data_IF_549476732025
#
_entry.id   IF_549476732025
#
_cell.length_a   1.000
_cell.length_b   1.000
_cell.length_c   1.000
_cell.angle_alpha   90.00
_cell.angle_beta   90.00
_cell.angle_gamma   90.00
#
_symmetry.space_group_name_H-M   'P 1'
#
loop_
_entity.id
_entity.type
_entity.pdbx_description
1 polymer ?
#
# COMPACT_ATOMS: atom_id res chain seq x y z
N UNK A 1 40.04 12.03 -15.85
CA UNK A 1 40.30 13.07 -15.81
C UNK A 1 38.55 13.49 -15.32
N UNK A 2 38.09 14.06 -14.44
CA UNK A 2 36.62 14.39 -14.38
C UNK A 2 35.82 15.64 -15.37
N UNK A 3 34.60 14.90 -15.24
CA UNK A 3 33.43 15.75 -15.77
C UNK A 3 32.94 17.11 -15.71
N UNK A 4 33.12 18.18 -16.68
CA UNK A 4 32.42 19.30 -16.61
C UNK A 4 31.17 19.22 -17.93
N UNK A 5 29.86 19.05 -17.00
CA UNK A 5 28.56 19.28 -17.05
C UNK A 5 27.94 20.43 -15.85
N UNK A 6 28.46 21.29 -16.08
CA UNK A 6 28.19 22.44 -15.18
C UNK A 6 27.63 23.61 -16.11
N UNK A 7 26.13 23.89 -15.47
CA UNK A 7 26.07 25.63 -16.22
C UNK A 7 24.50 25.42 -17.14
N UNK A 8 23.38 24.54 -16.79
CA UNK A 8 21.99 24.31 -17.49
C UNK A 8 20.84 24.51 -16.29
N UNK A 9 21.13 24.45 -15.34
CA UNK A 9 20.35 23.69 -14.19
C UNK A 9 20.08 25.06 -13.71
N UNK A 10 20.57 26.33 -13.77
CA UNK A 10 20.82 26.93 -12.12
C UNK A 10 20.19 28.80 -12.60
N UNK A 11 19.62 28.82 -13.72
CA UNK A 11 19.14 29.98 -14.32
C UNK A 11 17.37 30.01 -14.36
N UNK A 12 16.90 28.79 -14.02
CA UNK A 12 15.32 29.47 -14.09
C UNK A 12 14.68 29.51 -12.69
N UNK A 13 15.73 29.54 -11.57
CA UNK A 13 15.39 29.31 -10.06
C UNK A 13 15.11 30.69 -9.71
N UNK A 14 15.84 31.20 -9.55
CA UNK A 14 16.23 33.43 -10.03
C UNK A 14 15.13 33.88 -10.36
N UNK A 15 14.46 33.73 -11.08
CA UNK A 15 13.59 34.48 -12.14
C UNK A 15 12.24 34.45 -11.59
N UNK A 16 11.73 33.69 -11.08
CA UNK A 16 10.80 32.97 -10.24
C UNK A 16 10.30 33.52 -8.91
N UNK A 17 11.56 33.72 -8.39
CA UNK A 17 11.60 34.10 -7.02
C UNK A 17 10.62 35.78 -7.07
N UNK A 18 11.27 36.61 -8.12
CA UNK A 18 11.04 38.09 -8.53
C UNK A 18 9.51 38.02 -8.81
N UNK A 19 8.81 37.23 -9.24
CA UNK A 19 7.07 37.51 -9.90
C UNK A 19 6.58 37.06 -8.68
N UNK A 20 7.05 36.40 -7.11
CA UNK A 20 6.31 36.67 -6.19
C UNK A 20 5.87 38.24 -5.22
N UNK A 21 7.02 38.62 -5.78
CA UNK A 21 6.93 40.22 -4.78
C UNK A 21 5.67 40.86 -5.53
N UNK A 22 5.17 41.06 -6.74
CA UNK A 22 4.12 41.99 -7.36
C UNK A 22 2.31 41.75 -7.24
N UNK A 23 2.14 40.87 -5.88
CA UNK A 23 0.79 40.72 -6.01
C UNK A 23 0.15 41.38 -4.72
N UNK A 24 0.45 42.53 -3.91
CA UNK A 24 -0.21 43.03 -3.12
C UNK A 24 -0.20 44.43 -2.96
N UNK A 25 -0.20 45.55 -3.97
CA UNK A 25 -0.47 47.00 -4.22
C UNK A 25 -1.23 47.98 -5.12
N UNK A 26 -1.71 47.20 -5.98
CA UNK A 26 -2.67 47.62 -7.00
C UNK A 26 -3.79 47.99 -7.01
N UNK A 27 -4.45 48.11 -5.39
CA UNK A 27 -6.15 48.30 -5.47
C UNK A 27 -6.73 49.89 -5.19
N UNK A 28 -5.65 50.71 -4.61
CA UNK A 28 -6.55 51.97 -4.08
C UNK A 28 -5.20 53.14 -4.88
N UNK A 29 -4.24 53.06 -5.45
CA UNK A 29 -3.41 54.69 -5.80
C UNK A 29 -3.81 54.50 -7.42
N UNK A 30 -4.66 53.74 -8.08
CA UNK A 30 -4.80 54.06 -9.38
C UNK A 30 -5.75 55.70 -9.26
N UNK A 31 -6.75 55.81 -8.55
CA UNK A 31 -7.76 57.02 -8.80
C UNK A 31 -6.65 58.24 -8.87
N UNK A 32 -5.87 58.67 -8.27
CA UNK A 32 -5.14 59.76 -7.89
C UNK A 32 -4.15 59.75 -8.93
N UNK A 33 -3.66 58.90 -9.23
CA UNK A 33 -2.42 58.57 -10.45
C UNK A 33 -3.32 59.50 -11.81
N UNK A 34 -4.68 58.53 -11.93
CA UNK A 34 -5.32 58.79 -13.02
C UNK A 34 -5.56 60.13 -13.54
N UNK A 35 -5.85 61.62 -12.57
CA UNK A 35 -5.93 62.32 -12.36
C UNK A 35 -5.15 63.36 -12.75
N UNK A 36 -3.37 63.18 -12.40
CA UNK A 36 -2.30 64.07 -12.40
C UNK A 36 -1.63 63.36 -13.58
N UNK A 37 -1.56 61.82 -14.17
CA UNK A 37 -1.36 61.86 -15.69
C UNK A 37 -2.56 62.13 -16.83
N UNK A 38 -3.48 62.50 -16.57
CA UNK A 38 -4.32 62.63 -17.85
C UNK A 38 -3.74 64.45 -18.43
N UNK A 39 -3.17 65.36 -18.08
CA UNK A 39 -2.81 66.72 -18.29
C UNK A 39 -1.31 66.43 -19.17
N UNK A 40 -0.36 66.00 -18.77
CA UNK A 40 0.78 65.92 -19.67
C UNK A 40 0.78 64.61 -20.54
N UNK A 41 0.52 63.54 -20.81
CA UNK A 41 1.07 62.35 -21.00
C UNK A 41 0.16 61.88 -22.45
N UNK A 42 0.05 62.20 -22.97
CA UNK A 42 -0.53 61.58 -24.05
C UNK A 42 -0.38 60.62 -25.27
N UNK A 43 1.24 61.77 -25.68
CA UNK A 43 1.51 60.70 -26.37
C UNK A 43 2.77 59.79 -25.54
N UNK A 44 3.43 60.32 -24.94
CA UNK A 44 4.40 59.07 -23.83
C UNK A 44 3.43 57.48 -23.29
N UNK A 45 2.10 58.14 -23.00
CA UNK A 45 1.71 56.91 -21.79
C UNK A 45 1.01 56.00 -22.89
N UNK A 46 0.61 56.83 -24.06
CA UNK A 46 0.02 55.38 -25.48
C UNK A 46 1.56 54.79 -25.54
N UNK A 47 2.48 54.87 -25.77
CA UNK A 47 3.99 54.51 -26.30
C UNK A 47 3.68 53.17 -24.92
N UNK A 48 4.19 53.67 -24.36
CA UNK A 48 4.41 52.49 -23.32
C UNK A 48 3.35 51.55 -22.46
N UNK A 49 1.92 52.40 -22.79
CA UNK A 49 0.51 51.18 -22.61
C UNK A 49 0.76 50.41 -23.76
N UNK A 50 1.23 50.55 -25.26
CA UNK A 50 0.73 49.89 -26.17
C UNK A 50 2.29 48.43 -26.34
N UNK A 51 3.57 48.99 -25.55
CA UNK A 51 4.61 48.07 -25.48
C UNK A 51 4.00 47.03 -23.81
N UNK A 52 3.29 47.36 -22.88
CA UNK A 52 2.84 46.58 -21.88
C UNK A 52 1.88 45.74 -22.62
N UNK A 53 1.12 45.93 -23.41
CA UNK A 53 0.09 45.44 -24.40
C UNK A 53 0.77 44.31 -25.04
N UNK A 54 1.50 44.78 -25.56
CA UNK A 54 1.99 43.95 -26.69
C UNK A 54 3.46 42.79 -26.32
N UNK A 55 3.54 42.73 -24.64
CA UNK A 55 4.38 41.74 -24.15
C UNK A 55 2.89 41.07 -23.35
N UNK A 56 2.34 41.86 -22.70
CA UNK A 56 1.07 40.70 -22.31
C UNK A 56 0.34 39.91 -23.05
N UNK A 57 0.05 40.33 -24.19
CA UNK A 57 -0.42 39.54 -25.76
C UNK A 57 0.92 38.48 -25.90
N UNK A 58 2.24 38.82 -25.94
CA UNK A 58 3.27 37.71 -26.31
C UNK A 58 3.27 36.68 -25.19
N UNK A 59 2.99 36.89 -23.93
CA UNK A 59 3.30 36.26 -22.83
C UNK A 59 1.94 35.02 -23.01
N UNK A 60 0.66 35.64 -22.92
CA UNK A 60 -0.95 34.57 -23.38
C UNK A 60 -0.14 33.56 -24.33
N UNK A 61 -0.01 34.66 -25.63
CA UNK A 61 0.53 33.81 -26.91
C UNK A 61 1.74 32.37 -26.44
N UNK A 62 1.96 32.62 -25.75
CA UNK A 62 3.43 31.33 -25.39
C UNK A 62 2.76 30.62 -23.89
N UNK A 63 2.02 30.85 -23.31
CA UNK A 63 1.15 30.32 -21.83
C UNK A 63 -0.07 29.07 -23.10
N UNK A 64 -0.74 30.11 -23.82
CA UNK A 64 -1.48 28.78 -25.19
C UNK A 64 -0.51 28.00 -25.66
N UNK A 65 -0.11 28.20 -26.54
CA UNK A 65 1.63 27.21 -27.02
C UNK A 65 1.67 25.97 -26.20
N UNK A 66 2.13 26.24 -24.38
CA UNK A 66 2.64 25.62 -23.84
C UNK A 66 1.00 24.55 -23.31
N UNK A 67 0.19 25.12 -23.52
CA UNK A 67 -0.86 24.02 -22.92
C UNK A 67 -1.66 23.63 -24.19
N UNK A 68 -1.29 23.96 -25.84
CA UNK A 68 -1.95 23.04 -26.23
C UNK A 68 -0.98 21.45 -26.57
N UNK A 69 -0.64 21.13 -25.83
CA UNK A 69 -0.31 19.68 -25.77
C UNK A 69 -1.79 18.65 -25.06
N UNK A 70 -2.39 19.35 -23.61
CA UNK A 70 -3.27 18.59 -22.98
C UNK A 70 -4.67 18.74 -23.81
N UNK A 71 -4.98 19.26 -25.38
CA UNK A 71 -6.06 18.68 -25.65
C UNK A 71 -5.74 17.61 -27.05
N UNK A 72 -4.75 16.85 -26.84
CA UNK A 72 -4.24 15.75 -27.15
C UNK A 72 -4.47 14.44 -26.08
N UNK A 73 -4.92 13.59 -26.86
CA UNK A 73 -4.81 12.48 -25.80
C UNK A 73 -3.63 11.31 -25.90
N UNK A 74 -2.66 11.21 -26.47
CA UNK A 74 -0.79 11.00 -26.96
C UNK A 74 -0.71 11.51 -25.95
N UNK A 75 -0.84 12.79 -24.93
CA UNK A 75 0.15 13.60 -24.67
C UNK A 75 -0.04 13.01 -23.08
N UNK A 76 -0.99 12.82 -22.59
CA UNK A 76 -1.73 12.10 -21.65
C UNK A 76 -1.21 10.82 -21.50
N UNK A 77 -0.82 10.26 -22.33
CA UNK A 77 -0.30 8.40 -22.38
C UNK A 77 1.29 8.97 -22.08
N UNK A 78 1.92 9.82 -22.08
CA UNK A 78 3.66 9.93 -22.18
C UNK A 78 3.66 10.92 -21.14
N UNK A 79 3.15 11.89 -20.92
CA UNK A 79 3.09 13.12 -20.00
C UNK A 79 3.92 12.66 -18.86
N UNK A 80 4.57 13.04 -17.89
CA UNK A 80 4.96 12.67 -16.83
C UNK A 80 4.57 13.58 -14.98
N UNK A 81 4.21 13.28 -14.60
CA UNK A 81 3.74 13.92 -13.33
C UNK A 81 4.26 15.65 -13.39
N UNK A 82 5.79 15.56 -13.53
CA UNK A 82 6.20 16.93 -13.61
C UNK A 82 5.46 17.57 -14.96
N UNK A 83 5.44 16.91 -15.80
CA UNK A 83 4.49 17.87 -16.94
C UNK A 83 3.25 18.48 -16.66
N UNK A 84 2.57 17.12 -16.35
CA UNK A 84 1.06 17.26 -15.98
C UNK A 84 1.35 18.31 -15.04
N UNK A 85 1.84 18.59 -14.00
CA UNK A 85 1.74 19.65 -13.09
C UNK A 85 2.32 21.12 -13.50
N UNK A 86 3.28 21.37 -14.38
CA UNK A 86 3.66 22.55 -15.00
C UNK A 86 2.82 23.19 -15.90
N UNK A 87 2.07 22.29 -17.06
CA UNK A 87 0.64 22.95 -17.87
C UNK A 87 -0.25 23.10 -16.65
N UNK A 88 -0.92 22.35 -15.63
CA UNK A 88 -1.87 22.94 -14.63
C UNK A 88 -1.33 24.21 -14.24
N UNK A 89 0.01 24.25 -13.59
CA UNK A 89 0.67 25.63 -13.16
C UNK A 89 0.39 27.15 -14.17
N UNK A 90 0.52 26.92 -15.63
CA UNK A 90 0.07 27.66 -16.69
C UNK A 90 -1.34 28.00 -16.87
N UNK A 91 -1.76 27.08 -16.44
CA UNK A 91 -3.45 27.10 -16.92
C UNK A 91 -4.33 27.83 -16.15
N UNK A 92 -3.99 27.50 -14.15
CA UNK A 92 -4.00 27.83 -13.15
C UNK A 92 -3.58 29.54 -13.34
N UNK A 93 -2.60 29.57 -13.30
CA UNK A 93 -2.69 31.37 -13.59
C UNK A 93 -2.88 32.25 -14.62
N UNK A 94 -3.46 31.65 -15.87
CA UNK A 94 -3.89 32.46 -16.96
C UNK A 94 -5.20 32.44 -16.80
N UNK A 95 -5.81 31.58 -16.62
CA UNK A 95 -7.59 30.84 -16.61
C UNK A 95 -8.14 32.38 -16.43
N UNK A 96 -8.04 33.52 -15.52
CA UNK A 96 -8.56 34.18 -15.32
C UNK A 96 -9.13 35.06 -16.64
N UNK A 97 -7.70 35.20 -17.40
CA UNK A 97 -7.35 36.47 -17.92
C UNK A 97 -7.79 35.53 -19.58
N UNK A 98 -7.24 34.33 -19.97
CA UNK A 98 -7.58 33.42 -21.33
C UNK A 98 -8.36 32.34 -20.82
N UNK A 99 -9.08 32.04 -21.89
CA UNK A 99 -10.34 31.53 -22.10
C UNK A 99 -9.70 30.05 -22.77
N UNK A 100 -8.66 29.90 -23.32
CA UNK A 100 -8.11 28.55 -23.81
C UNK A 100 -7.20 27.90 -22.53
N UNK A 101 -6.82 29.17 -21.72
CA UNK A 101 -6.48 28.27 -20.29
C UNK A 101 -7.29 27.76 -19.29
N UNK A 102 -8.43 28.65 -19.46
CA UNK A 102 -9.69 28.10 -18.38
C UNK A 102 -9.88 26.74 -19.21
N UNK A 103 -10.32 26.12 -20.23
CA UNK A 103 -10.81 25.15 -20.76
C UNK A 103 -8.98 23.97 -20.52
N UNK A 104 -8.02 24.38 -20.61
CA UNK A 104 -6.99 23.32 -19.97
C UNK A 104 -6.84 23.25 -18.79
N UNK A 105 -7.17 23.85 -17.76
CA UNK A 105 -7.50 24.00 -16.32
C UNK A 105 -9.03 23.05 -16.22
N UNK A 106 -9.64 23.22 -16.75
CA UNK A 106 -10.72 22.24 -16.57
C UNK A 106 -10.87 21.01 -17.24
N UNK A 107 -9.97 21.03 -18.08
CA UNK A 107 -9.81 19.39 -18.71
C UNK A 107 -8.69 18.63 -17.77
N UNK A 108 -7.60 19.39 -17.32
CA UNK A 108 -6.40 19.41 -16.67
C UNK A 108 -7.42 18.43 -15.28
N UNK A 109 -8.38 19.37 -14.73
CA UNK A 109 -8.75 18.55 -13.57
C UNK A 109 -9.39 17.57 -13.66
N UNK A 110 -9.72 17.17 -14.56
CA UNK A 110 -10.88 16.42 -15.24
C UNK A 110 -10.46 14.88 -15.30
N UNK A 111 -8.90 15.09 -16.50
CA UNK A 111 -8.04 14.07 -16.81
C UNK A 111 -7.20 13.17 -15.21
N UNK A 112 -7.20 14.76 -14.24
CA UNK A 112 -6.21 13.85 -13.53
C UNK A 112 -7.12 13.55 -12.03
N UNK A 113 -8.43 14.03 -11.93
CA UNK A 113 -9.00 12.98 -11.32
C UNK A 113 -10.20 11.66 -11.84
N UNK A 114 -10.10 11.55 -13.02
CA UNK A 114 -10.18 10.09 -13.44
C UNK A 114 -9.06 8.96 -13.65
N UNK A 115 -7.99 9.33 -14.09
CA UNK A 115 -6.96 8.75 -13.76
C UNK A 115 -5.94 8.16 -12.63
N UNK A 116 -6.01 9.63 -11.75
CA UNK A 116 -5.19 9.38 -10.39
C UNK A 116 -6.38 9.83 -9.34
N UNK A 117 -7.37 9.61 -9.69
CA UNK A 117 -8.53 9.39 -8.39
C UNK A 117 -7.83 11.29 -7.31
N UNK A 118 -7.36 12.01 -8.06
CA UNK A 118 -6.80 13.44 -7.25
C UNK A 118 -7.69 14.49 -7.91
N UNK A 119 -8.11 15.10 -6.69
CA UNK A 119 -8.81 16.14 -6.84
C UNK A 119 -8.14 17.90 -6.98
N UNK A 120 -7.35 18.23 -8.10
CA UNK A 120 -6.53 19.08 -8.09
C UNK A 120 -6.67 20.56 -7.93
N UNK A 121 -8.29 20.99 -7.53
CA UNK A 121 -8.80 22.06 -6.80
C UNK A 121 -8.32 21.94 -5.28
N UNK A 122 -8.15 21.07 -4.75
CA UNK A 122 -7.54 21.08 -2.99
C UNK A 122 -6.25 20.31 -3.40
N UNK A 123 -5.06 20.69 -3.98
CA UNK A 123 -3.91 21.22 -2.72
C UNK A 123 -3.11 22.75 -3.40
N UNK A 124 -3.38 23.54 -2.35
CA UNK A 124 -2.79 24.30 -1.90
C UNK A 124 -1.50 25.10 -3.00
N UNK A 125 -1.81 25.47 -4.20
CA UNK A 125 -1.12 26.68 -4.98
C UNK A 125 0.19 26.46 -5.48
N UNK A 126 0.98 25.41 -5.28
CA UNK A 126 2.47 24.88 -5.12
C UNK A 126 2.33 23.80 -6.38
N UNK A 127 3.06 23.97 -7.16
CA UNK A 127 3.40 23.06 -8.00
C UNK A 127 4.20 21.64 -7.99
N UNK A 128 4.66 21.71 -7.13
CA UNK A 128 5.81 20.77 -6.64
C UNK A 128 4.80 19.81 -5.55
N UNK A 129 3.67 20.47 -5.02
CA UNK A 129 3.21 19.32 -4.14
C UNK A 129 1.93 18.69 -4.96
N UNK A 130 1.43 19.05 -6.66
CA UNK A 130 0.24 18.61 -7.17
C UNK A 130 1.64 17.90 -7.90
N UNK A 131 2.40 18.08 -8.62
CA UNK A 131 3.90 16.78 -8.54
C UNK A 131 4.11 15.33 -8.09
N UNK A 132 4.19 15.41 -6.62
CA UNK A 132 4.41 14.96 -5.47
C UNK A 132 3.34 14.32 -5.39
N UNK A 133 2.07 14.57 -5.25
CA UNK A 133 0.62 13.99 -4.94
C UNK A 133 0.42 13.13 -6.64
N UNK A 134 0.75 13.43 -7.70
CA UNK A 134 0.56 12.77 -8.63
C UNK A 134 1.46 11.55 -8.75
N UNK A 135 2.95 11.34 -8.19
CA UNK A 135 4.10 10.43 -8.13
C UNK A 135 3.31 9.45 -7.08
N UNK A 136 2.79 9.77 -6.03
CA UNK A 136 2.39 9.13 -4.94
C UNK A 136 1.32 8.09 -5.77
N UNK A 137 0.25 8.95 -6.13
CA UNK A 137 -0.86 7.81 -7.01
C UNK A 137 -0.39 6.84 -8.19
N UNK A 138 0.78 7.26 -8.76
CA UNK A 138 1.62 6.55 -9.76
C UNK A 138 2.07 5.31 -9.15
N UNK A 139 2.35 5.12 -8.03
CA UNK A 139 3.12 4.37 -7.24
C UNK A 139 2.29 3.31 -6.66
N UNK A 140 0.93 4.15 -5.64
CA UNK A 140 0.00 3.22 -5.18
C UNK A 140 -0.32 2.45 -6.12
N UNK A 141 -1.08 3.06 -7.71
CA UNK A 141 -1.40 1.95 -8.89
C UNK A 141 -0.61 1.09 -9.15
N UNK A 142 0.91 1.33 -9.70
CA UNK A 142 1.95 0.19 -9.54
C UNK A 142 2.35 -1.15 -8.50
N UNK A 143 2.09 -1.12 -7.33
CA UNK A 143 2.18 -1.64 -5.89
C UNK A 143 0.76 -2.11 -6.22
N UNK A 144 -0.53 -1.86 -6.53
CA UNK A 144 -1.83 -2.20 -6.57
C UNK A 144 -1.57 -3.58 -7.91
N UNK A 145 -1.18 -2.85 -8.47
CA UNK A 145 -0.99 -3.64 -9.97
C UNK A 145 -0.40 -5.22 -9.80
N UNK A 146 0.79 -4.86 -8.55
CA UNK A 146 1.90 -6.09 -8.77
C UNK A 146 1.06 -7.02 -7.02
N UNK A 147 0.55 -5.97 -6.57
CA UNK A 147 -0.43 -7.44 -5.03
C UNK A 147 -1.42 -7.81 -6.11
N UNK A 148 -2.14 -7.30 -7.06
CA UNK A 148 -3.14 -7.88 -8.07
C UNK A 148 -2.26 -9.26 -8.51
N UNK A 149 -1.12 -9.08 -9.24
CA UNK A 149 -1.00 -10.27 -10.15
C UNK A 149 -0.57 -11.35 -8.74
N UNK A 150 -0.04 -10.64 -7.57
CA UNK A 150 0.69 -11.85 -6.74
C UNK A 150 -0.62 -12.99 -6.22
N UNK A 151 -1.57 -11.77 -5.98
CA UNK A 151 -3.02 -12.43 -5.98
C UNK A 151 -4.10 -13.74 -6.66
N UNK A 152 -3.31 -13.04 -7.68
CA UNK A 152 -3.74 -14.26 -9.33
C UNK A 152 -2.59 -14.97 -8.99
N UNK A 153 -1.56 -15.09 -9.08
CA UNK A 153 -0.79 -16.27 -8.94
C UNK A 153 -0.73 -17.24 -7.43
N UNK A 154 -1.13 -16.44 -6.64
CA UNK A 154 -1.73 -17.42 -5.13
C UNK A 154 -2.85 -18.36 -5.15
N UNK A 155 -3.77 -17.38 -6.09
CA UNK A 155 -5.12 -18.30 -6.80
C UNK A 155 -5.31 -19.48 -7.26
N UNK A 156 -3.94 -19.05 -8.10
CA UNK A 156 -3.86 -20.53 -8.94
C UNK A 156 -2.84 -21.72 -8.14
N UNK A 157 -2.00 -21.08 -7.36
CA UNK A 157 -1.16 -21.97 -6.88
C UNK A 157 -2.12 -23.01 -5.98
N UNK A 158 -3.02 -22.24 -5.33
CA UNK A 158 -3.46 -22.74 -4.58
C UNK A 158 -4.84 -23.80 -5.07
N UNK A 159 -5.70 -23.82 -6.43
CA UNK A 159 -6.22 -24.37 -7.12
C UNK A 159 -5.41 -25.87 -7.36
N UNK A 160 -4.54 -25.65 -7.63
CA UNK A 160 -3.47 -26.61 -8.00
C UNK A 160 -3.07 -27.52 -6.73
N UNK A 161 -2.81 -26.82 -5.67
CA UNK A 161 -2.83 -27.84 -4.27
C UNK A 161 -4.00 -28.68 -4.01
N UNK A 162 -5.56 -27.89 -4.54
CA UNK A 162 -6.51 -28.54 -3.95
C UNK A 162 -6.96 -29.45 -5.13
N UNK A 163 -6.63 -29.04 -6.36
CA UNK A 163 -6.35 -30.44 -7.28
C UNK A 163 -6.11 -31.59 -6.83
N UNK A 164 -4.50 -31.64 -6.33
CA UNK A 164 -3.56 -32.91 -5.90
C UNK A 164 -3.98 -33.40 -4.91
N UNK A 165 -4.39 -32.70 -4.03
CA UNK A 165 -5.23 -33.35 -2.75
C UNK A 165 -6.67 -33.93 -3.27
N UNK A 166 -7.10 -33.79 -4.00
CA UNK A 166 -8.85 -34.25 -4.42
C UNK A 166 -7.85 -35.87 -5.06
N UNK A 167 -6.59 -35.57 -5.72
CA UNK A 167 -6.49 -36.65 -6.21
C UNK A 167 -5.38 -37.61 -5.44
N UNK A 168 -4.85 -37.22 -4.22
CA UNK A 168 -4.20 -37.80 -3.08
C UNK A 168 -5.66 -38.42 -2.44
N UNK A 169 -6.65 -38.21 -2.26
CA UNK A 169 -7.78 -38.13 -1.25
C UNK A 169 -8.31 -40.10 -2.22
N UNK A 170 -8.57 -39.62 -3.18
CA UNK A 170 -8.95 -40.76 -4.20
C UNK A 170 -8.31 -41.77 -4.08
N UNK A 171 -6.65 -41.42 -4.50
CA UNK A 171 -5.85 -42.97 -4.28
C UNK A 171 -5.48 -43.41 -2.99
N UNK A 172 -5.73 -42.98 -2.48
CA UNK A 172 -6.12 -43.27 -0.20
C UNK A 172 -6.89 -43.58 -0.65
N UNK A 173 -8.34 -43.91 -0.88
CA UNK A 173 -10.00 -44.09 -0.90
C UNK A 173 -9.54 -45.10 -1.66
N UNK A 174 -9.11 -45.57 -2.83
CA UNK A 174 -8.79 -46.68 -3.29
C UNK A 174 -8.21 -47.43 -3.07
N UNK A 175 -6.93 -47.07 -2.30
CA UNK A 175 -5.76 -48.20 -1.50
C UNK A 175 -6.28 -49.03 -0.30
N UNK A 176 -7.09 -48.03 0.78
CA UNK A 176 -7.87 -48.63 1.62
C UNK A 176 -9.20 -49.55 0.64
N UNK A 177 -10.13 -49.34 0.21
CA UNK A 177 -11.10 -50.03 -0.43
C UNK A 177 -10.34 -51.43 -1.18
N UNK A 178 -9.07 -51.30 -1.77
CA UNK A 178 -8.03 -52.28 -2.12
C UNK A 178 -7.75 -53.65 -0.72
N UNK A 179 -7.50 -52.77 0.17
CA UNK A 179 -6.84 -53.25 1.67
C UNK A 179 -8.35 -53.74 2.05
N UNK A 180 -9.52 -53.84 1.77
CA UNK A 180 -11.21 -54.03 2.49
C UNK A 180 -10.98 -55.15 1.61
N UNK A 181 -11.32 -54.77 0.23
CA UNK A 181 -11.31 -55.95 -0.50
C UNK A 181 -10.32 -57.37 -0.30
N UNK A 182 -8.95 -57.26 -0.01
CA UNK A 182 -8.72 -57.99 0.14
C UNK A 182 -8.39 -59.02 1.82
N UNK A 183 -8.70 -57.96 2.71
CA UNK A 183 -9.10 -58.84 3.74
C UNK A 183 -10.09 -60.09 3.83
N UNK A 184 -11.38 -59.29 3.17
CA UNK A 184 -12.51 -60.54 2.72
C UNK A 184 -12.10 -61.11 2.10
N UNK A 185 -11.28 -61.80 1.10
CA UNK A 185 -11.14 -62.39 0.35
C UNK A 185 -10.03 -63.91 0.81
N UNK A 186 -9.10 -63.35 1.96
CA UNK A 186 -9.01 -64.58 2.98
C UNK A 186 -9.73 -65.18 4.24
N UNK A 187 -11.07 -64.40 3.87
CA UNK A 187 -12.21 -65.18 4.75
C UNK A 187 -13.16 -66.61 3.84
N UNK A 188 -12.68 -66.50 2.16
CA UNK A 188 -13.38 -68.02 1.75
C UNK A 188 -12.31 -68.82 1.01
N UNK A 189 -11.07 -68.47 1.37
CA UNK A 189 -10.43 -69.90 0.76
C UNK A 189 -10.14 -70.60 1.78
N UNK A 190 -10.46 -71.81 1.87
CA UNK A 190 -10.37 -72.21 3.47
C UNK A 190 -8.79 -72.51 3.48
N UNK A 191 -8.76 -73.08 4.94
CA UNK A 191 -7.52 -73.90 5.34
C UNK A 191 -7.94 -74.03 6.66
N UNK A 192 -7.30 -75.52 7.08
CA UNK A 192 -7.50 -76.67 8.18
C UNK A 192 -7.18 -75.49 9.32
N UNK A 193 -8.10 -76.37 10.43
CA UNK A 193 -7.64 -76.10 11.97
C UNK A 193 -6.21 -76.40 12.40
N UNK A 194 -5.04 -75.91 12.31
CA UNK A 194 -3.66 -76.40 12.60
C UNK A 194 -2.49 -74.88 12.54
N UNK A 195 -2.54 -74.06 12.58
CA UNK A 195 -2.02 -72.75 12.22
C UNK A 195 -2.41 -71.46 12.64
N UNK A 196 -3.21 -71.67 14.18
CA UNK A 196 -3.55 -70.68 15.07
C UNK A 196 -2.80 -69.69 16.11
N UNK A 197 -1.33 -70.71 16.03
CA UNK A 197 -0.52 -70.15 17.19
C UNK A 197 0.50 -68.52 16.73
N UNK A 198 1.03 -68.89 15.39
CA UNK A 198 1.91 -67.52 14.86
C UNK A 198 1.49 -66.49 14.54
N UNK A 199 0.67 -66.43 13.88
CA UNK A 199 -0.11 -64.77 13.39
C UNK A 199 -0.92 -64.55 14.11
N UNK A 200 -1.10 -65.29 15.65
CA UNK A 200 -1.42 -64.19 16.79
C UNK A 200 -0.88 -63.11 17.54
N UNK A 201 0.36 -64.05 17.49
CA UNK A 201 1.95 -63.57 17.98
C UNK A 201 2.25 -62.23 17.48
N UNK A 202 2.31 -62.19 15.64
CA UNK A 202 2.85 -61.29 14.84
C UNK A 202 1.81 -60.20 15.52
N UNK A 203 0.88 -60.20 15.42
CA UNK A 203 -0.63 -59.40 15.39
C UNK A 203 -0.69 -58.42 16.96
N UNK A 204 -0.78 -59.23 18.00
CA UNK A 204 -0.47 -58.38 19.24
C UNK A 204 1.59 -57.71 19.33
N UNK A 205 2.41 -58.52 18.87
CA UNK A 205 3.54 -57.52 18.51
C UNK A 205 3.40 -56.40 17.80
N UNK A 206 2.67 -56.37 16.58
CA UNK A 206 2.50 -55.06 15.89
C UNK A 206 1.56 -54.16 16.52
N UNK A 207 0.90 -54.98 17.01
CA UNK A 207 -0.02 -53.69 18.32
C UNK A 207 0.79 -53.52 19.93
N UNK A 208 1.33 -54.00 20.11
CA UNK A 208 2.18 -53.58 21.34
C UNK A 208 3.39 -52.95 20.82
N UNK A 209 3.72 -52.63 19.58
CA UNK A 209 4.67 -51.82 18.99
C UNK A 209 4.05 -50.78 18.96
N UNK A 210 3.23 -51.04 17.81
CA UNK A 210 2.02 -49.71 17.12
C UNK A 210 1.65 -48.64 18.92
N UNK A 211 1.62 -49.47 20.33
CA UNK A 211 1.29 -49.06 21.57
C UNK A 211 2.65 -48.68 22.34
N UNK A 212 3.50 -49.15 21.87
CA UNK A 212 4.82 -48.61 22.40
C UNK A 212 5.09 -47.64 21.90
N UNK A 213 4.81 -47.12 20.53
CA UNK A 213 5.89 -46.22 19.39
C UNK A 213 4.37 -44.88 19.97
N UNK A 214 2.89 -45.44 20.02
CA UNK A 214 1.61 -44.41 20.81
C UNK A 214 2.16 -44.13 22.18
N UNK A 215 2.45 -45.01 22.90
CA UNK A 215 3.49 -44.85 24.25
C UNK A 215 4.40 -43.56 24.51
N UNK A 216 5.15 -44.06 23.60
CA UNK A 216 6.83 -43.28 23.61
C UNK A 216 6.02 -41.93 22.76
N UNK A 217 5.55 -41.47 21.74
CA UNK A 217 4.92 -40.46 21.42
C UNK A 217 3.63 -39.53 22.67
N UNK A 218 3.03 -40.34 23.43
CA UNK A 218 2.47 -39.71 24.47
C UNK A 218 3.35 -39.04 25.65
N UNK A 219 4.59 -39.29 25.54
CA UNK A 219 5.62 -39.23 26.44
C UNK A 219 6.72 -38.21 26.25
N UNK A 220 6.90 -38.23 25.02
CA UNK A 220 7.72 -37.24 24.37
C UNK A 220 7.47 -35.97 24.00
N UNK A 221 6.16 -35.42 24.10
CA UNK A 221 5.54 -34.36 23.99
C UNK A 221 5.67 -33.05 25.28
N UNK A 222 6.71 -32.56 25.29
CA UNK A 222 6.92 -31.63 26.28
C UNK A 222 7.96 -32.24 27.71
N UNK A 223 8.53 -33.33 27.31
CA UNK A 223 9.85 -34.25 28.60
C UNK A 223 10.51 -32.91 29.35
N UNK A 224 10.56 -32.95 30.49
CA UNK A 224 11.80 -31.82 31.18
C UNK A 224 12.82 -32.23 30.77
N UNK A 225 13.63 -33.68 30.20
CA UNK A 225 14.86 -33.50 29.92
C UNK A 225 15.13 -32.76 28.35
N UNK A 226 13.85 -32.26 27.62
CA UNK A 226 13.95 -31.25 26.52
C UNK A 226 14.28 -30.01 27.07
N UNK A 227 13.48 -29.40 28.16
CA UNK A 227 13.91 -27.85 28.68
C UNK A 227 15.10 -28.04 28.92
N UNK A 228 15.35 -28.45 29.91
CA UNK A 228 17.19 -29.04 30.36
C UNK A 228 17.66 -29.24 28.90
N UNK A 229 18.08 -29.42 27.44
CA UNK A 229 18.72 -29.54 27.20
C UNK A 229 18.81 -28.02 26.41
N UNK A 230 17.50 -27.57 26.20
CA UNK A 230 17.46 -26.01 25.39
C UNK A 230 17.94 -25.60 26.57
N UNK A 231 17.63 -25.37 27.58
CA UNK A 231 18.68 -24.41 28.58
C UNK A 231 19.84 -24.77 28.98
N UNK A 232 20.55 -26.04 28.45
CA UNK A 232 22.13 -25.69 28.52
C UNK A 232 22.41 -25.51 26.71
N UNK A 233 22.01 -25.44 26.17
CA UNK A 233 22.02 -25.34 24.97
C UNK A 233 22.41 -23.33 24.59
N UNK A 234 21.63 -22.77 25.25
CA UNK A 234 21.80 -21.05 25.95
C UNK A 234 22.98 -20.38 26.91
N UNK A 235 23.16 -21.72 27.77
CA UNK A 235 24.45 -21.15 28.59
C UNK A 235 25.83 -20.81 27.69
N UNK A 236 26.43 -19.50 28.50
CA UNK A 236 26.70 -19.32 27.59
C UNK A 236 27.09 -17.93 26.56
N UNK A 237 25.85 -18.13 25.91
CA UNK A 237 24.84 -17.30 24.91
C UNK A 237 24.03 -16.23 25.46
N UNK A 238 23.72 -16.22 26.19
CA UNK A 238 22.68 -15.34 26.99
C UNK A 238 22.79 -15.57 28.61
N UNK A 239 22.40 -14.13 28.98
CA UNK A 239 22.53 -14.07 30.57
C UNK A 239 21.27 -14.98 30.97
N UNK A 240 21.69 -14.61 32.68
CA UNK A 240 20.54 -16.19 32.83
C UNK A 240 19.40 -15.75 33.36
N UNK A 241 18.67 -14.21 33.49
CA UNK A 241 17.67 -13.60 33.29
C UNK A 241 16.81 -13.89 32.11
N UNK A 242 17.55 -13.85 30.79
CA UNK A 242 17.01 -14.46 29.70
C UNK A 242 16.40 -15.61 29.19
N UNK A 243 17.55 -16.37 30.18
CA UNK A 243 17.64 -17.83 29.82
C UNK A 243 16.14 -18.32 31.10
N UNK A 244 16.20 -17.87 31.86
CA UNK A 244 14.78 -17.86 32.90
C UNK A 244 13.68 -18.19 31.72
N UNK A 245 13.34 -16.50 31.07
CA UNK A 245 12.47 -15.56 30.20
C UNK A 245 11.78 -16.81 29.12
N UNK A 246 12.74 -17.30 28.53
CA UNK A 246 12.57 -18.11 27.97
C UNK A 246 11.96 -19.71 27.82
N UNK A 247 12.50 -19.90 28.86
CA UNK A 247 11.99 -21.09 29.83
C UNK A 247 10.81 -21.22 29.92
N UNK A 248 10.45 -20.14 30.51
CA UNK A 248 9.31 -19.92 31.23
C UNK A 248 8.37 -19.75 29.92
N UNK A 249 8.13 -19.14 28.71
CA UNK A 249 7.66 -18.97 27.81
C UNK A 249 7.36 -20.04 26.77
N UNK A 250 8.79 -21.20 26.96
CA UNK A 250 8.40 -22.33 26.16
C UNK A 250 7.87 -23.04 26.94
N UNK A 251 7.59 -23.30 28.34
CA UNK A 251 6.62 -23.84 29.00
C UNK A 251 5.17 -23.29 28.58
N UNK A 252 4.78 -22.30 28.94
CA UNK A 252 3.24 -21.79 28.37
C UNK A 252 2.73 -22.04 26.79
N UNK A 253 3.56 -22.22 26.41
CA UNK A 253 3.65 -22.66 24.85
C UNK A 253 3.71 -24.10 24.29
N UNK A 254 3.96 -24.91 25.69
CA UNK A 254 3.87 -26.30 25.62
C UNK A 254 2.33 -27.12 25.84
N UNK A 255 1.41 -26.55 25.27
CA UNK A 255 0.26 -27.15 25.34
C UNK A 255 0.32 -28.65 24.31
N UNK A 256 -0.02 -29.65 24.59
CA UNK A 256 -0.23 -30.96 23.82
C UNK A 256 -1.37 -30.60 22.54
N UNK A 257 -1.27 -30.77 21.68
CA UNK A 257 -1.57 -30.81 20.43
C UNK A 257 -3.26 -31.33 20.48
N UNK A 258 -3.46 -32.64 21.25
CA UNK A 258 -4.97 -32.72 22.09
C UNK A 258 -5.73 -31.79 22.80
N UNK A 259 -4.42 -30.96 23.81
CA UNK A 259 -5.38 -29.97 24.56
C UNK A 259 -6.20 -28.50 23.93
N UNK A 260 -4.92 -28.69 22.56
CA UNK A 260 -5.79 -27.36 21.93
C UNK A 260 -6.95 -27.47 21.31
N UNK A 261 -7.43 -29.07 20.66
CA UNK A 261 -8.54 -29.87 20.43
C UNK A 261 -9.75 -29.75 21.52
N UNK A 262 -9.55 -30.14 22.62
CA UNK A 262 -10.35 -29.85 23.86
C UNK A 262 -10.69 -28.39 24.31
N UNK A 263 -9.54 -27.54 24.54
CA UNK A 263 -10.17 -26.64 24.50
C UNK A 263 -11.26 -26.08 23.46
N UNK A 264 -12.34 -25.83 23.85
CA UNK A 264 -13.45 -25.05 23.90
C UNK A 264 -13.40 -23.72 23.95
N UNK A 265 -13.43 -23.15 22.57
CA UNK A 265 -13.74 -21.71 22.58
C UNK A 265 -13.74 -21.22 23.63
N UNK A 266 -12.90 -20.05 23.99
CA UNK A 266 -12.87 -19.34 24.90
C UNK A 266 -12.94 -17.91 24.31
N UNK A 267 -14.04 -17.23 24.37
CA UNK A 267 -14.52 -15.79 23.49
C UNK A 267 -13.25 -14.89 23.09
N UNK A 268 -14.01 -15.13 21.80
CA UNK A 268 -13.12 -13.98 21.34
C UNK A 268 -13.31 -12.22 21.96
N UNK A 269 -11.78 -11.61 22.19
CA UNK A 269 -11.80 -10.64 22.74
C UNK A 269 -12.56 -9.53 22.02
N UNK A 270 -13.54 -9.09 22.47
CA UNK A 270 -14.74 -7.98 22.32
C UNK A 270 -14.00 -6.75 22.15
N UNK A 271 -13.81 -6.14 20.98
CA UNK A 271 -13.44 -5.20 20.96
C UNK A 271 -13.84 -3.94 21.90
N UNK A 272 -13.02 -3.13 22.65
CA UNK A 272 -13.10 -2.08 23.38
C UNK A 272 -13.69 -1.07 22.19
N UNK A 273 -14.82 -0.38 22.17
CA UNK A 273 -15.47 0.08 21.83
C UNK A 273 -14.23 1.63 21.89
N UNK A 274 -13.48 2.52 21.32
CA UNK A 274 -12.99 3.66 21.95
C UNK A 274 -14.23 5.02 21.55
N UNK A 275 -14.64 5.13 23.16
CA UNK A 275 -15.32 6.12 23.00
C UNK A 275 -15.17 7.35 22.75
N UNK A 276 -15.36 7.87 21.69
CA UNK A 276 -15.55 9.53 21.03
C UNK A 276 -14.85 10.63 22.51
N UNK A 277 -13.43 10.57 22.53
CA UNK A 277 -12.98 11.54 23.53
C UNK A 277 -13.27 13.35 22.93
N UNK A 278 -14.60 13.56 23.90
CA UNK A 278 -15.10 15.04 23.90
C UNK A 278 -14.37 15.86 22.61
N UNK A 279 -15.48 16.44 21.83
CA UNK A 279 -15.35 17.56 21.35
C UNK A 279 -15.09 18.49 22.45
N UNK A 280 -13.80 19.27 22.45
CA UNK A 280 -13.60 20.49 23.66
C UNK A 280 -14.02 21.44 23.09
N UNK A 281 -15.51 21.67 23.59
CA UNK A 281 -16.59 22.96 23.79
C UNK A 281 -15.64 24.00 23.82
N UNK A 282 -15.13 25.45 23.42
CA UNK A 282 -14.82 26.21 23.78
C UNK A 282 -15.64 27.40 24.27
N UNK A 283 -15.88 27.22 25.64
CA UNK A 283 -16.96 28.21 26.13
C UNK A 283 -17.24 29.63 26.19
N UNK A 284 -18.07 29.97 25.26
CA UNK A 284 -18.37 31.27 24.87
C UNK A 284 -18.78 31.51 26.17
N UNK A 285 -18.20 32.14 27.50
CA UNK A 285 -19.29 32.95 27.99
C UNK A 285 -18.69 34.58 28.11
N UNK A 286 -19.06 35.43 27.68
CA UNK A 286 -20.31 35.88 28.26
C UNK A 286 -20.07 37.20 28.82
N UNK A 287 -20.42 37.95 28.46
CA UNK A 287 -20.45 39.73 29.21
C UNK A 287 -20.43 40.00 30.79
N UNK A 288 -19.23 40.75 31.36
CA UNK A 288 -20.07 41.30 31.96
C UNK A 288 -18.81 42.64 32.57
N UNK A 289 -19.08 44.00 32.26
CA UNK A 289 -18.36 45.17 33.24
C UNK A 289 -17.62 46.12 31.73
#
# INVERSE_FOLDING_TARGET
MAEETDGVGETFDDSLRIALTIASQFGERIARLREQLARQREAGASHEARELEARFEAERGAARASLAPVAQPEWWNQATPEDIAGVHETATVWRDFDDVARDADDTITHEVQERYGIDIDSPGADPAAVAAALRDAERDRADAATERQRAGEELTASQLLFANAERHERENREATDRDWNIDDLDGLAGTDLSAGDEHSKQGVEAADVARVERGAGELEYDSSERRERFAASLEGKADQKTINARILADGENAKHPREAVISQSGKAAKPRRSGKSSVQQRDRGGLSR
#
